data_IF_490462294560
#
_entry.id   IF_490462294560
#
_cell.length_a   1.000
_cell.length_b   1.000
_cell.length_c   1.000
_cell.angle_alpha   90.00
_cell.angle_beta   90.00
_cell.angle_gamma   90.00
#
_symmetry.space_group_name_H-M   'P 1'
#
loop_
_entity.id
_entity.type
_entity.pdbx_description
1 polymer ?
#
# COMPACT_ATOMS: atom_id res chain seq x y z
N UNK A 1 -18.47 -12.65 -13.42
CA UNK A 1 -18.24 -11.49 -13.36
C UNK A 1 -19.24 -10.45 -14.56
N UNK A 2 -20.55 -9.71 -14.85
CA UNK A 2 -20.78 -9.39 -15.97
C UNK A 2 -20.29 -8.27 -16.46
N UNK A 3 -19.46 -8.10 -17.57
CA UNK A 3 -18.70 -7.25 -17.97
C UNK A 3 -19.51 -5.96 -18.36
N UNK A 4 -18.66 -4.74 -18.31
CA UNK A 4 -19.55 -3.57 -18.77
C UNK A 4 -18.42 -2.87 -19.50
N UNK A 5 -18.58 -1.57 -20.48
CA UNK A 5 -17.93 -1.12 -21.11
C UNK A 5 -18.05 0.67 -20.78
N UNK A 6 -16.97 1.07 -20.14
CA UNK A 6 -16.77 2.38 -20.33
C UNK A 6 -16.25 2.98 -21.25
N UNK A 7 -16.26 3.89 -22.03
CA UNK A 7 -15.99 4.56 -22.55
C UNK A 7 -15.13 5.55 -22.14
N UNK A 8 -13.85 5.65 -22.31
CA UNK A 8 -12.95 6.39 -21.37
C UNK A 8 -12.17 7.53 -22.51
N UNK A 9 -12.16 9.21 -22.41
CA UNK A 9 -11.87 9.95 -23.54
C UNK A 9 -10.79 10.21 -23.15
N UNK A 10 -9.31 10.02 -23.65
CA UNK A 10 -8.08 10.16 -23.54
C UNK A 10 -7.30 11.61 -24.56
N UNK A 11 -6.81 12.25 -23.34
CA UNK A 11 -5.83 13.10 -23.97
C UNK A 11 -5.01 12.84 -25.27
N UNK A 12 -4.56 12.92 -26.37
CA UNK A 12 -4.28 12.62 -27.28
C UNK A 12 -2.19 12.40 -27.14
N UNK A 13 -1.78 12.86 -26.51
CA UNK A 13 -0.64 13.03 -25.79
C UNK A 13 -0.13 11.75 -24.76
N UNK A 14 -1.60 11.65 -24.07
CA UNK A 14 -1.68 10.07 -22.98
C UNK A 14 -1.94 9.02 -23.64
N UNK A 15 -2.68 8.80 -24.47
CA UNK A 15 -3.04 8.14 -25.82
C UNK A 15 -1.69 7.47 -26.44
N UNK A 16 -0.89 8.32 -26.99
CA UNK A 16 0.53 7.72 -27.31
C UNK A 16 1.76 7.45 -26.71
N UNK A 17 1.70 7.81 -25.24
CA UNK A 17 2.15 7.40 -24.37
C UNK A 17 1.82 5.88 -23.81
N UNK A 18 0.45 5.71 -23.45
CA UNK A 18 0.49 4.70 -23.36
C UNK A 18 0.52 3.63 -24.47
N UNK A 19 -0.08 3.72 -25.90
CA UNK A 19 0.37 2.87 -26.88
C UNK A 19 1.99 2.46 -27.13
N UNK A 20 3.04 3.00 -26.58
CA UNK A 20 4.19 3.41 -26.52
C UNK A 20 4.72 2.03 -25.52
N UNK A 21 4.06 2.56 -24.55
CA UNK A 21 4.23 1.18 -23.21
C UNK A 21 3.87 -0.26 -23.01
N UNK A 22 2.33 0.00 -23.79
CA UNK A 22 2.13 -1.23 -24.06
C UNK A 22 2.59 -2.01 -25.06
N UNK A 23 3.27 -1.43 -26.25
CA UNK A 23 3.96 -2.11 -27.54
C UNK A 23 5.28 -2.73 -26.60
N UNK A 24 6.41 -1.96 -25.78
CA UNK A 24 7.43 -2.45 -25.26
C UNK A 24 6.74 -3.18 -24.20
N UNK A 25 5.91 -3.51 -23.57
CA UNK A 25 5.35 -4.45 -22.57
C UNK A 25 5.15 -6.05 -23.73
N UNK A 26 4.90 -5.71 -24.70
CA UNK A 26 3.96 -6.79 -25.79
C UNK A 26 2.19 -7.07 -25.39
N UNK A 27 1.84 -5.99 -24.51
CA UNK A 27 0.60 -6.04 -24.56
C UNK A 27 -0.61 -5.16 -25.41
N UNK A 28 -1.47 -5.23 -25.62
CA UNK A 28 -2.50 -4.09 -26.32
C UNK A 28 -2.79 -2.88 -25.22
N UNK A 29 -2.85 -1.73 -26.04
CA UNK A 29 -3.03 -0.81 -25.03
C UNK A 29 -4.24 -0.75 -24.01
N UNK A 30 -5.34 -1.70 -24.39
CA UNK A 30 -6.45 -1.74 -23.74
C UNK A 30 -6.26 -2.76 -22.58
N UNK A 31 -5.85 -3.61 -22.52
CA UNK A 31 -5.05 -4.74 -22.08
C UNK A 31 -4.14 -4.04 -20.85
N UNK A 32 -2.93 -2.84 -21.41
CA UNK A 32 -2.26 -2.38 -20.40
C UNK A 32 -3.28 -1.94 -19.39
N UNK A 33 -4.15 -0.90 -19.94
CA UNK A 33 -4.51 0.23 -19.43
C UNK A 33 -5.51 -0.66 -18.34
N UNK A 34 -6.18 -1.55 -18.58
CA UNK A 34 -6.89 -2.04 -17.56
C UNK A 34 -6.19 -3.04 -16.34
N UNK A 35 -4.44 -3.48 -16.68
CA UNK A 35 -3.99 -4.05 -15.54
C UNK A 35 -3.45 -2.38 -14.59
N UNK A 36 -3.50 -1.41 -15.06
CA UNK A 36 -2.66 -0.75 -14.77
C UNK A 36 -4.18 0.06 -13.71
N UNK A 37 -5.28 0.09 -14.11
CA UNK A 37 -6.54 0.66 -13.37
C UNK A 37 -6.54 -0.50 -12.42
N UNK A 38 -6.22 -1.38 -12.67
CA UNK A 38 -6.65 -2.72 -11.50
C UNK A 38 -5.55 -2.81 -10.14
N UNK A 39 -3.97 -2.45 -10.54
CA UNK A 39 -3.17 -2.06 -9.92
C UNK A 39 -3.60 -0.91 -8.91
N UNK A 40 -4.03 0.05 -9.78
CA UNK A 40 -4.09 1.58 -8.82
C UNK A 40 -5.26 1.44 -7.86
N UNK A 41 -6.37 0.38 -8.27
CA UNK A 41 -7.58 0.34 -7.45
C UNK A 41 -7.18 -0.85 -6.66
N UNK A 42 -6.42 -1.50 -6.27
CA UNK A 42 -6.24 -2.44 -5.47
C UNK A 42 -5.20 -1.77 -4.23
N UNK A 43 -4.28 -0.13 -5.07
CA UNK A 43 -3.65 0.70 -4.02
C UNK A 43 -3.51 1.25 -3.16
N UNK A 44 -5.30 1.84 -3.87
CA UNK A 44 -6.01 2.74 -2.97
C UNK A 44 -6.95 2.09 -1.86
N UNK A 45 -7.27 0.98 -2.28
CA UNK A 45 -8.15 0.07 -1.32
C UNK A 45 -7.25 -0.45 0.02
N UNK A 46 -5.81 -0.72 -0.37
CA UNK A 46 -4.79 -1.28 0.87
C UNK A 46 -4.23 0.32 1.13
N UNK A 47 -4.19 1.14 0.45
CA UNK A 47 -4.22 2.69 1.41
C UNK A 47 -5.20 2.74 2.53
N UNK A 48 -6.43 2.91 1.49
CA UNK A 48 -7.73 3.42 2.76
C UNK A 48 -7.91 2.40 4.09
N UNK A 49 -7.51 1.06 3.63
CA UNK A 49 -7.48 -0.18 5.07
C UNK A 49 -6.38 0.22 5.83
N UNK A 50 -4.60 0.81 5.45
CA UNK A 50 -3.92 1.11 6.23
C UNK A 50 -4.09 2.55 6.88
N UNK A 51 -4.73 3.40 6.49
CA UNK A 51 -5.02 4.26 7.27
C UNK A 51 -6.89 3.84 8.04
N UNK A 52 -7.34 3.11 7.98
CA UNK A 52 -8.18 2.51 8.91
C UNK A 52 -7.70 1.54 10.03
N UNK A 53 -6.59 0.98 9.97
CA UNK A 53 -5.76 0.42 10.93
C UNK A 53 -5.27 1.10 11.94
N UNK A 54 -4.42 2.33 11.16
CA UNK A 54 -3.74 3.09 11.88
C UNK A 54 -4.98 3.71 12.78
N UNK A 55 -6.05 4.34 12.34
CA UNK A 55 -6.36 4.81 13.42
C UNK A 55 -6.92 4.25 14.30
N UNK A 56 -7.79 2.51 14.11
CA UNK A 56 -8.03 1.78 15.22
C UNK A 56 -6.94 1.68 16.08
N UNK A 57 -5.57 1.87 15.90
CA UNK A 57 -4.54 1.27 16.69
C UNK A 57 -4.17 2.43 17.09
N UNK A 58 -4.44 3.71 17.00
CA UNK A 58 -4.18 4.84 17.93
C UNK A 58 -5.08 5.20 18.43
N UNK A 59 -6.58 4.98 18.09
CA UNK A 59 -7.58 4.49 19.39
C UNK A 59 -7.49 3.53 20.49
N UNK A 60 -6.98 2.97 20.44
CA UNK A 60 -6.55 1.46 21.13
C UNK A 60 -5.31 1.75 21.80
N UNK A 61 -4.23 2.61 21.19
CA UNK A 61 -3.34 3.01 22.39
C UNK A 61 -3.62 4.28 22.98
N UNK A 62 -4.51 5.20 22.73
CA UNK A 62 -4.80 5.99 23.57
C UNK A 62 -5.72 5.65 24.89
N UNK A 63 -6.16 4.49 24.77
CA UNK A 63 -7.27 3.67 25.79
C UNK A 63 -6.08 2.84 26.40
N UNK A 64 -5.58 2.40 26.02
CA UNK A 64 -4.66 1.48 26.66
C UNK A 64 -3.37 1.87 27.68
N UNK A 65 -3.22 3.02 27.51
CA UNK A 65 -2.05 3.67 27.36
C UNK A 65 -0.67 2.96 26.93
N UNK A 66 -0.64 2.36 26.27
CA UNK A 66 0.23 1.06 25.97
C UNK A 66 0.97 0.84 24.10
N UNK A 67 2.20 1.89 24.48
CA UNK A 67 3.10 1.75 22.61
C UNK A 67 4.09 0.91 22.75
N UNK A 68 4.53 0.86 21.86
CA UNK A 68 5.97 0.31 22.00
C UNK A 68 7.27 1.60 21.66
N UNK A 69 8.58 1.99 22.49
CA UNK A 69 9.58 2.71 22.40
C UNK A 69 9.98 2.57 20.76
N UNK A 70 10.53 3.37 20.43
CA UNK A 70 10.39 3.64 18.72
C UNK A 70 11.97 2.79 18.31
N UNK A 71 12.76 3.30 19.44
CA UNK A 71 14.23 2.53 19.75
C UNK A 71 14.18 0.83 19.34
N UNK A 72 12.79 0.73 20.25
CA UNK A 72 13.04 -0.90 20.15
C UNK A 72 12.73 -1.45 18.96
N UNK A 73 11.69 -1.02 18.68
CA UNK A 73 11.01 -1.16 16.92
C UNK A 73 11.48 -1.19 15.68
N UNK A 74 12.40 0.31 15.90
CA UNK A 74 13.75 0.35 14.88
C UNK A 74 14.63 -1.01 14.91
N UNK A 75 15.49 -0.95 15.92
CA UNK A 75 16.31 -2.18 16.28
C UNK A 75 15.83 -3.56 15.64
N UNK A 76 14.58 -3.86 16.28
CA UNK A 76 13.80 -5.51 16.11
C UNK A 76 13.76 -5.20 14.24
N UNK A 77 13.44 -3.95 13.60
CA UNK A 77 13.28 -4.31 12.48
C UNK A 77 14.60 -4.41 11.53
N UNK A 78 15.44 -3.57 11.96
CA UNK A 78 16.84 -3.73 11.06
C UNK A 78 17.71 -5.25 11.23
N UNK A 79 17.53 -5.32 12.96
CA UNK A 79 17.94 -6.84 12.64
C UNK A 79 17.08 -7.62 12.02
N UNK A 80 16.25 -7.88 12.09
CA UNK A 80 15.08 -8.58 11.22
C UNK A 80 15.64 -8.62 9.58
N UNK A 81 15.41 -7.65 8.84
CA UNK A 81 15.95 -6.93 7.82
C UNK A 81 17.55 -7.60 7.36
N UNK A 82 17.83 -7.58 8.44
CA UNK A 82 19.85 -8.34 7.95
C UNK A 82 19.61 -9.98 8.40
N UNK A 83 18.70 -10.05 8.70
CA UNK A 83 18.24 -11.56 9.10
C UNK A 83 18.89 -12.23 10.32
N UNK A 84 18.87 -11.35 11.05
CA UNK A 84 19.01 -11.88 13.10
C UNK A 84 18.00 -12.11 13.19
N UNK A 85 18.66 -13.26 14.54
CA UNK A 85 17.16 -13.62 15.44
C UNK A 85 17.31 -11.88 16.54
N UNK A 86 15.92 -11.26 16.50
CA UNK A 86 15.98 -10.62 17.07
C UNK A 86 14.22 -10.58 17.88
N UNK A 87 14.26 -10.04 19.08
CA UNK A 87 13.14 -10.38 20.26
C UNK A 87 12.27 -9.54 19.72
N UNK A 88 10.82 -9.99 19.22
CA UNK A 88 9.89 -8.50 19.06
C UNK A 88 9.66 -7.65 20.63
N UNK A 89 9.75 -6.59 20.23
CA UNK A 89 9.44 -5.57 21.47
C UNK A 89 8.23 -5.60 22.30
N UNK A 90 8.50 -5.45 23.73
CA UNK A 90 7.07 -5.69 24.39
C UNK A 90 6.06 -4.35 24.39
N UNK A 91 4.95 -3.94 24.60
CA UNK A 91 4.29 -2.75 24.80
C UNK A 91 4.87 -2.24 26.57
N UNK A 92 4.90 -1.24 26.53
CA UNK A 92 5.41 -0.40 27.82
C UNK A 92 4.36 1.10 27.69
N UNK A 93 3.93 1.66 28.87
CA UNK A 93 3.27 2.36 29.36
C UNK A 93 4.17 3.48 28.55
N UNK A 94 3.35 4.52 27.71
CA UNK A 94 3.79 5.53 26.84
C UNK A 94 3.26 6.87 27.46
N UNK A 95 2.15 6.65 28.41
CA UNK A 95 1.80 7.61 29.40
C UNK A 95 1.79 7.12 31.05
N UNK A 96 1.87 7.96 31.60
CA UNK A 96 1.52 7.82 32.86
C UNK A 96 0.07 8.19 33.23
#
# INVERSE_FOLDING_TARGET
MPLVATSLKLPKTLKSRITRLAKRAGESPHAFMLRLLEKQVQAAERFEQFVADARQADQSMQQSAQGYAAGDVHGYLEAKIAGHKATRPKPAQWRK
#
